data_IF_798414695933
#
_entry.id   IF_798414695933
#
_cell.length_a   1.000
_cell.length_b   1.000
_cell.length_c   1.000
_cell.angle_alpha   90.00
_cell.angle_beta   90.00
_cell.angle_gamma   90.00
#
_symmetry.space_group_name_H-M   'P 1'
#
loop_
_entity.id
_entity.type
_entity.pdbx_description
1 polymer ?
#
# COMPACT_ATOMS: atom_id res chain seq x y z
N UNK A 1 -65.85 10.49 26.84
CA UNK A 1 -64.90 11.82 26.83
C UNK A 1 -63.55 11.33 27.75
N UNK A 2 -62.29 11.02 27.11
CA UNK A 2 -61.24 11.52 28.24
C UNK A 2 -60.44 11.66 26.95
N UNK A 3 -59.66 12.85 26.64
CA UNK A 3 -58.58 12.67 25.55
C UNK A 3 -57.42 11.75 26.15
N UNK A 4 -56.78 10.92 25.62
CA UNK A 4 -55.40 10.63 26.33
C UNK A 4 -54.59 11.31 25.42
N UNK A 5 -53.50 12.36 25.30
CA UNK A 5 -52.69 12.71 24.86
C UNK A 5 -51.35 11.99 24.78
N UNK A 6 -50.97 11.82 23.52
CA UNK A 6 -49.75 10.99 23.11
C UNK A 6 -48.52 12.14 23.46
N UNK A 7 -47.73 11.97 24.22
CA UNK A 7 -46.58 12.95 24.71
C UNK A 7 -45.78 11.95 23.45
N UNK A 8 -45.24 12.67 22.88
CA UNK A 8 -44.36 12.43 21.74
C UNK A 8 -42.85 13.68 22.23
N UNK A 9 -42.49 13.05 22.86
CA UNK A 9 -41.03 13.50 23.21
C UNK A 9 -40.02 13.00 22.01
N UNK A 10 -40.21 13.88 21.33
CA UNK A 10 -38.77 14.29 20.29
C UNK A 10 -37.58 14.68 20.99
N UNK A 11 -37.00 13.52 21.23
CA UNK A 11 -35.46 14.08 21.94
C UNK A 11 -34.35 14.95 20.95
N UNK A 12 -34.47 16.26 21.86
CA UNK A 12 -33.85 17.16 21.31
C UNK A 12 -32.16 16.84 21.16
N UNK A 13 -31.48 16.20 20.22
CA UNK A 13 -29.87 16.22 19.89
C UNK A 13 -29.67 18.22 20.03
N UNK A 14 -28.73 17.68 21.35
CA UNK A 14 -28.33 19.12 21.94
C UNK A 14 -26.85 19.66 20.77
N UNK A 15 -27.05 20.70 20.35
CA UNK A 15 -25.74 20.79 19.00
C UNK A 15 -24.17 20.93 19.53
N UNK A 16 -24.08 20.52 20.56
CA UNK A 16 -22.91 21.28 21.26
C UNK A 16 -22.27 19.50 22.12
N UNK A 17 -22.93 18.44 21.51
CA UNK A 17 -21.61 17.14 22.20
C UNK A 17 -20.40 17.06 21.38
N UNK A 18 -19.53 16.99 22.09
CA UNK A 18 -18.31 17.01 21.49
C UNK A 18 -17.86 15.51 21.70
N UNK A 19 -17.32 15.13 20.46
CA UNK A 19 -17.06 13.65 20.06
C UNK A 19 -15.40 13.38 20.25
N UNK A 20 -15.07 12.51 20.79
CA UNK A 20 -13.53 12.55 20.95
C UNK A 20 -13.31 11.59 20.32
N UNK A 21 -12.31 11.78 19.41
CA UNK A 21 -11.58 11.13 18.12
C UNK A 21 -10.44 10.86 18.48
N UNK A 22 -9.71 9.32 18.43
CA UNK A 22 -8.44 8.99 18.45
C UNK A 22 -7.73 9.97 17.23
N UNK A 23 -7.42 10.65 17.56
CA UNK A 23 -5.90 11.01 16.46
C UNK A 23 -4.94 9.80 15.42
N UNK A 24 -4.67 9.13 16.24
CA UNK A 24 -3.75 8.00 15.86
C UNK A 24 -4.72 6.91 14.77
N UNK A 25 -5.36 6.72 15.66
CA UNK A 25 -6.37 5.17 15.05
C UNK A 25 -7.84 5.95 14.43
N UNK A 26 -8.16 7.09 14.45
CA UNK A 26 -9.59 7.18 14.06
C UNK A 26 -10.48 7.06 14.55
N UNK A 27 -10.70 6.33 15.48
CA UNK A 27 -11.18 5.94 16.83
C UNK A 27 -12.22 6.90 17.59
N UNK A 28 -13.47 6.73 17.65
CA UNK A 28 -14.58 7.12 18.18
C UNK A 28 -14.40 6.72 19.81
N UNK A 29 -14.35 7.87 21.22
CA UNK A 29 -14.77 6.97 22.20
C UNK A 29 -16.26 7.27 22.13
N UNK A 30 -16.66 6.53 22.51
CA UNK A 30 -18.09 5.97 23.24
C UNK A 30 -18.43 5.24 24.02
N UNK A 31 -19.29 5.21 25.35
CA UNK A 31 -19.55 4.58 26.66
C UNK A 31 -18.53 3.93 26.54
N UNK A 32 -17.06 4.57 27.29
CA UNK A 32 -15.92 4.41 27.43
C UNK A 32 -14.97 3.30 26.75
N UNK A 33 -15.81 2.94 25.85
CA UNK A 33 -15.05 2.50 24.85
C UNK A 33 -14.31 2.94 23.54
N UNK A 34 -13.23 2.49 22.91
CA UNK A 34 -12.74 3.01 21.46
C UNK A 34 -13.28 1.83 19.85
N UNK A 35 -14.43 2.43 19.54
CA UNK A 35 -14.91 2.18 18.47
C UNK A 35 -14.71 2.75 17.29
N UNK A 36 -14.71 2.04 15.81
CA UNK A 36 -14.75 2.66 14.72
C UNK A 36 -15.50 3.85 14.58
N UNK A 37 -15.59 4.41 13.70
CA UNK A 37 -16.43 5.34 13.13
C UNK A 37 -17.73 5.25 12.89
N UNK A 38 -17.72 4.33 12.25
CA UNK A 38 -18.86 3.48 11.36
C UNK A 38 -19.80 2.79 12.58
N UNK A 39 -19.06 2.29 13.31
CA UNK A 39 -19.70 1.72 14.32
C UNK A 39 -20.66 2.56 15.40
N UNK A 40 -19.28 3.46 15.62
CA UNK A 40 -20.23 4.94 16.27
C UNK A 40 -21.52 5.06 15.68
N UNK A 41 -21.55 6.00 14.13
CA UNK A 41 -22.10 5.96 13.52
C UNK A 41 -23.50 5.30 13.73
N UNK A 42 -23.55 3.89 13.67
CA UNK A 42 -24.77 2.78 13.74
C UNK A 42 -25.15 3.01 15.26
N UNK A 43 -24.37 3.21 16.14
CA UNK A 43 -24.94 2.88 17.17
C UNK A 43 -25.21 4.41 17.80
N UNK A 44 -25.21 5.23 17.76
CA UNK A 44 -25.55 6.46 18.17
C UNK A 44 -27.14 7.30 17.26
N UNK A 45 -27.02 6.92 15.94
CA UNK A 45 -27.72 7.93 15.03
C UNK A 45 -28.41 6.33 14.32
N UNK A 46 -28.15 5.41 14.12
CA UNK A 46 -28.58 3.91 13.63
C UNK A 46 -28.43 4.25 11.84
N UNK A 47 -27.63 4.82 11.61
CA UNK A 47 -27.09 5.05 9.99
C UNK A 47 -25.88 4.02 10.55
N UNK A 48 -26.10 3.69 8.96
CA UNK A 48 -25.19 2.48 8.48
C UNK A 48 -23.78 3.58 7.08
N UNK A 49 -22.56 3.56 7.33
CA UNK A 49 -21.45 4.47 6.80
C UNK A 49 -21.04 3.57 5.95
N UNK A 50 -20.93 3.69 4.49
CA UNK A 50 -20.08 3.12 3.70
C UNK A 50 -19.37 4.07 2.88
N UNK A 51 -18.23 3.69 2.59
CA UNK A 51 -16.86 4.19 2.37
C UNK A 51 -17.25 4.44 1.02
N UNK A 52 -17.33 5.62 0.64
CA UNK A 52 -17.09 5.89 -0.85
C UNK A 52 -16.08 7.15 -1.39
N UNK A 53 -15.62 7.58 -2.72
CA UNK A 53 -14.84 8.66 -3.50
C UNK A 53 -16.07 9.25 -3.47
N UNK A 54 -15.78 10.65 -2.73
CA UNK A 54 -16.40 11.60 -2.81
C UNK A 54 -16.10 12.33 -4.70
N UNK A 55 -17.05 12.96 -5.65
CA UNK A 55 -17.44 13.03 -6.63
C UNK A 55 -16.06 14.04 -6.93
N UNK A 56 -15.68 15.15 -5.98
CA UNK A 56 -14.30 15.73 -5.82
C UNK A 56 -13.09 15.54 -5.51
N UNK A 57 -13.16 14.31 -4.86
CA UNK A 57 -12.03 13.30 -4.55
C UNK A 57 -12.11 12.59 -5.76
N UNK A 58 -12.60 12.00 -6.27
CA UNK A 58 -12.38 11.37 -7.55
C UNK A 58 -11.91 12.56 -8.75
N UNK A 59 -12.26 13.26 -8.99
CA UNK A 59 -11.77 14.41 -9.95
C UNK A 59 -10.67 14.81 -9.41
N UNK A 60 -10.54 15.15 -8.53
CA UNK A 60 -9.00 15.30 -7.73
C UNK A 60 -7.57 14.16 -8.03
N UNK A 61 -8.51 12.97 -7.89
CA UNK A 61 -7.33 11.41 -8.46
C UNK A 61 -7.19 11.82 -9.81
N UNK A 62 -8.66 12.14 -10.63
CA UNK A 62 -8.43 11.78 -11.72
C UNK A 62 -7.18 13.03 -12.60
N UNK A 63 -7.86 14.20 -12.15
CA UNK A 63 -6.73 15.55 -12.26
C UNK A 63 -5.40 15.16 -12.60
N UNK A 64 -5.14 14.53 -10.76
CA UNK A 64 -4.15 14.00 -10.62
C UNK A 64 -3.08 13.19 -10.95
N UNK A 65 -4.49 11.80 -11.65
CA UNK A 65 -3.64 11.13 -12.74
C UNK A 65 -3.19 11.49 -13.68
N UNK A 66 -4.27 12.36 -14.44
CA UNK A 66 -3.86 13.32 -15.74
C UNK A 66 -3.14 14.31 -15.89
N UNK A 67 -2.58 15.13 -14.50
CA UNK A 67 -1.56 15.48 -14.42
C UNK A 67 -0.19 14.91 -14.56
N UNK A 68 -0.42 13.94 -13.88
CA UNK A 68 1.02 12.52 -13.71
C UNK A 68 1.05 12.20 -15.04
N UNK A 69 0.61 13.72 -16.45
CA UNK A 69 1.47 12.71 -17.29
C UNK A 69 2.89 12.74 -17.04
N UNK A 70 3.35 11.40 -17.71
CA UNK A 70 4.57 10.68 -16.64
C UNK A 70 5.02 11.45 -17.93
N UNK A 71 6.73 12.55 -17.63
CA UNK A 71 7.43 12.93 -18.54
C UNK A 71 7.81 12.24 -19.55
N UNK A 72 8.05 11.62 -20.89
CA UNK A 72 8.34 10.89 -21.64
C UNK A 72 9.61 11.15 -21.81
N UNK A 73 10.49 11.81 -20.82
CA UNK A 73 11.70 12.03 -20.81
C UNK A 73 12.22 12.66 -19.59
N UNK A 74 13.52 11.54 -19.17
CA UNK A 74 14.06 12.21 -18.57
C UNK A 74 14.40 11.57 -16.90
N UNK A 75 15.02 11.31 -16.27
CA UNK A 75 15.57 11.16 -14.73
C UNK A 75 14.52 10.68 -13.52
N UNK A 76 13.80 9.75 -13.67
CA UNK A 76 13.88 8.61 -12.93
C UNK A 76 14.65 7.81 -11.95
N UNK A 77 16.08 8.16 -12.93
CA UNK A 77 17.00 8.04 -11.79
C UNK A 77 17.52 8.76 -10.88
N UNK A 78 17.04 9.97 -10.73
CA UNK A 78 17.46 11.00 -9.71
C UNK A 78 16.97 10.68 -8.47
N UNK A 79 15.04 10.38 -8.63
CA UNK A 79 14.73 9.73 -7.66
C UNK A 79 14.85 9.05 -6.74
N UNK A 80 14.84 7.25 -7.25
CA UNK A 80 16.03 6.49 -7.09
C UNK A 80 17.12 6.09 -6.18
N UNK A 81 17.95 7.23 -7.13
CA UNK A 81 19.26 7.54 -6.47
C UNK A 81 19.22 8.55 -5.23
N UNK A 82 18.42 9.30 -4.71
CA UNK A 82 18.22 10.12 -3.58
C UNK A 82 19.12 9.59 -2.42
N UNK A 83 20.08 10.43 -1.99
CA UNK A 83 21.02 9.75 -1.13
C UNK A 83 20.23 9.75 0.04
N UNK A 84 19.25 10.44 0.63
CA UNK A 84 18.56 10.50 1.40
C UNK A 84 17.56 9.30 1.86
N UNK A 85 16.86 8.69 0.76
CA UNK A 85 16.10 7.69 0.36
C UNK A 85 16.96 6.52 0.36
N UNK A 86 18.18 6.91 -0.40
CA UNK A 86 18.91 5.29 -0.10
C UNK A 86 19.46 5.33 1.45
N UNK A 87 19.89 6.49 2.22
CA UNK A 87 20.16 6.38 3.73
C UNK A 87 19.38 5.82 4.53
N UNK A 88 17.92 6.28 4.18
CA UNK A 88 16.76 5.68 5.02
C UNK A 88 16.41 4.41 5.19
N UNK A 89 16.57 3.56 3.38
CA UNK A 89 16.53 2.49 2.96
C UNK A 89 17.49 1.62 4.03
N UNK A 90 18.89 1.73 3.87
CA UNK A 90 20.29 1.62 4.08
C UNK A 90 19.88 1.27 5.85
N UNK A 91 19.55 2.16 6.96
CA UNK A 91 19.10 2.07 8.34
C UNK A 91 17.83 0.85 8.61
N UNK A 92 17.16 0.51 7.17
CA UNK A 92 16.67 -0.20 7.95
C UNK A 92 16.99 -1.77 7.92
N UNK A 93 18.61 -1.48 7.77
CA UNK A 93 19.19 -2.99 7.84
C UNK A 93 18.28 -4.30 7.59
N UNK A 94 17.40 -4.16 6.03
CA UNK A 94 16.73 -5.49 5.62
C UNK A 94 17.42 -5.68 4.22
N UNK A 95 18.15 -4.64 3.59
CA UNK A 95 18.81 -5.24 2.20
C UNK A 95 20.22 -6.52 2.92
N UNK A 96 19.86 -7.30 1.32
CA UNK A 96 20.63 -8.93 2.09
C UNK A 96 20.20 -9.28 3.42
N UNK A 97 19.61 -9.02 4.08
CA UNK A 97 18.99 -9.70 4.97
C UNK A 97 18.54 -11.01 4.88
N UNK A 98 18.25 -12.12 5.55
CA UNK A 98 17.93 -13.94 5.52
C UNK A 98 16.48 -13.56 5.32
N UNK A 99 15.47 -14.75 4.27
CA UNK A 99 14.19 -14.74 4.33
C UNK A 99 13.42 -14.98 5.98
N UNK A 100 12.39 -14.47 6.22
CA UNK A 100 11.96 -14.61 7.43
C UNK A 100 10.24 -14.55 7.66
N UNK A 101 9.81 -15.60 8.35
CA UNK A 101 8.60 -15.59 8.54
C UNK A 101 7.31 -15.14 8.25
N UNK A 102 8.09 -13.35 8.83
CA UNK A 102 6.93 -12.64 9.35
C UNK A 102 6.69 -12.12 7.65
N UNK A 103 7.32 -11.71 6.64
CA UNK A 103 7.60 -11.43 5.09
C UNK A 103 6.79 -12.54 4.54
N UNK A 104 7.35 -13.99 4.75
CA UNK A 104 6.96 -14.65 4.16
C UNK A 104 5.39 -14.95 3.98
N UNK A 105 4.77 -14.79 5.10
CA UNK A 105 3.45 -15.20 5.52
C UNK A 105 2.85 -14.24 4.26
N UNK A 106 3.04 -12.43 4.71
CA UNK A 106 2.55 -11.50 3.83
C UNK A 106 2.52 -12.36 2.25
N UNK A 107 3.95 -12.50 1.40
CA UNK A 107 3.99 -12.73 0.05
C UNK A 107 2.73 -13.70 0.01
N UNK A 108 2.92 -15.12 0.55
CA UNK A 108 2.14 -15.96 0.40
C UNK A 108 0.60 -15.82 0.38
N UNK A 109 0.17 -14.01 1.70
CA UNK A 109 -1.46 -14.46 1.87
C UNK A 109 -1.51 -13.18 0.20
N UNK A 110 -0.52 -12.24 -0.33
CA UNK A 110 -0.75 -11.53 -1.41
C UNK A 110 -1.15 -13.01 -2.72
N UNK A 111 -0.50 -14.02 -2.59
CA UNK A 111 -0.75 -14.90 -4.30
C UNK A 111 -1.88 -15.35 -4.09
N UNK A 112 -2.83 -15.39 -2.55
CA UNK A 112 -4.23 -16.41 -2.40
C UNK A 112 -5.02 -14.70 -2.35
N UNK A 113 -4.73 -13.95 -1.70
CA UNK A 113 -5.78 -13.06 -1.66
C UNK A 113 -5.98 -11.93 -3.30
N UNK A 114 -4.95 -11.85 -3.74
CA UNK A 114 -5.16 -11.26 -5.22
C UNK A 114 -5.48 -12.25 -6.42
N UNK A 115 -5.13 -13.26 -6.38
CA UNK A 115 -5.47 -14.40 -6.90
C UNK A 115 -4.41 -14.18 -8.17
N UNK A 116 -2.73 -14.30 -8.17
CA UNK A 116 -2.03 -13.67 -8.79
C UNK A 116 -1.19 -15.03 -8.74
N UNK A 117 -0.34 -15.27 -9.91
CA UNK A 117 1.15 -16.15 -9.90
C UNK A 117 2.24 -15.94 -8.94
N UNK A 118 2.28 -14.21 -8.63
CA UNK A 118 3.44 -14.04 -7.29
C UNK A 118 3.02 -13.08 -7.24
N UNK A 119 3.89 -12.64 -5.74
CA UNK A 119 3.86 -11.77 -5.06
C UNK A 119 5.41 -11.81 -4.41
N UNK A 120 5.72 -10.12 -4.48
CA UNK A 120 7.20 -10.27 -3.58
C UNK A 120 7.26 -8.84 -3.05
N UNK A 121 8.35 -8.66 -1.99
CA UNK A 121 8.25 -7.22 -1.38
C UNK A 121 9.76 -6.72 -1.49
N UNK A 122 9.79 -5.98 -2.68
CA UNK A 122 10.81 -4.96 -3.19
C UNK A 122 11.33 -4.51 -2.00
N UNK A 123 12.91 -3.87 -2.44
CA UNK A 123 13.65 -2.93 -1.70
C UNK A 123 14.89 -2.63 -2.60
N UNK A 124 14.56 -1.11 -3.38
CA UNK A 124 15.24 -0.63 -4.22
C UNK A 124 16.48 0.35 -3.86
N UNK A 125 17.44 -0.67 -4.33
CA UNK A 125 18.56 0.03 -4.08
C UNK A 125 19.71 1.02 -5.39
N UNK A 126 20.86 1.43 -5.13
CA UNK A 126 21.12 2.02 -5.95
C UNK A 126 21.64 1.42 -7.57
N UNK A 127 21.55 0.21 -7.13
CA UNK A 127 22.23 -0.46 -8.61
C UNK A 127 20.72 -1.85 -8.72
N UNK A 128 20.22 -2.24 -7.83
CA UNK A 128 19.28 -3.51 -7.95
C UNK A 128 18.41 -2.88 -7.30
N UNK A 129 16.95 -4.15 -7.58
CA UNK A 129 16.14 -4.71 -7.15
C UNK A 129 16.33 -5.92 -5.57
N UNK A 130 16.02 -5.88 -4.45
CA UNK A 130 16.30 -6.78 -3.53
C UNK A 130 14.81 -7.49 -3.00
N UNK A 131 14.67 -8.56 -3.36
CA UNK A 131 13.63 -9.10 -3.04
C UNK A 131 13.99 -9.84 -1.48
N UNK A 132 13.20 -8.75 -0.55
CA UNK A 132 13.00 -9.18 0.80
C UNK A 132 12.25 -10.47 1.49
N UNK A 133 11.25 -10.82 0.67
CA UNK A 133 10.65 -12.10 0.50
C UNK A 133 9.64 -11.97 -0.88
N UNK A 134 9.49 -13.17 -1.25
CA UNK A 134 8.78 -13.73 -2.58
C UNK A 134 8.14 -14.85 -2.46
N UNK A 135 6.76 -14.86 -3.34
CA UNK A 135 5.89 -15.64 -3.33
C UNK A 135 5.88 -16.34 -4.76
N UNK A 136 5.82 -17.13 -5.36
CA UNK A 136 5.92 -18.07 -6.82
C UNK A 136 6.66 -17.52 -7.95
N UNK A 137 8.23 -17.45 -7.17
CA UNK A 137 9.42 -17.24 -8.16
C UNK A 137 9.49 -18.31 -8.48
N UNK A 138 10.31 -18.60 -9.86
CA UNK A 138 11.24 -19.64 -10.09
C UNK A 138 12.76 -19.67 -10.30
N UNK A 139 13.27 -20.80 -10.09
CA UNK A 139 14.82 -20.27 -10.34
C UNK A 139 15.60 -19.60 -11.81
N UNK A 140 16.25 -18.81 -11.90
CA UNK A 140 17.35 -18.99 -10.19
C UNK A 140 16.83 -17.69 -9.57
N UNK A 141 15.90 -16.98 -9.75
CA UNK A 141 15.16 -15.72 -8.94
C UNK A 141 15.03 -16.06 -7.83
N UNK A 142 14.35 -16.78 -7.29
CA UNK A 142 14.26 -17.28 -6.06
C UNK A 142 15.32 -17.44 -5.12
N UNK A 143 16.42 -17.96 -5.51
CA UNK A 143 17.27 -18.31 -4.95
C UNK A 143 18.05 -17.06 -5.04
N UNK A 144 18.12 -16.10 -6.07
CA UNK A 144 19.50 -15.50 -6.46
C UNK A 144 18.76 -13.97 -5.36
N UNK A 145 17.37 -14.04 -5.05
CA UNK A 145 16.51 -12.43 -4.96
C UNK A 145 16.84 -11.36 -4.78
N UNK A 146 17.61 -11.21 -6.26
CA UNK A 146 17.75 -9.99 -6.85
C UNK A 146 17.46 -9.85 -8.13
N UNK A 147 17.57 -8.69 -8.73
CA UNK A 147 17.66 -8.92 -10.03
C UNK A 147 17.99 -7.29 -10.44
N UNK A 148 19.50 -6.85 -11.20
CA UNK A 148 20.03 -6.00 -11.18
C UNK A 148 19.18 -5.04 -12.77
N UNK A 149 19.44 -4.06 -12.82
CA UNK A 149 18.91 -3.08 -13.88
C UNK A 149 17.55 -2.19 -13.49
N UNK A 150 16.99 -1.70 -14.66
CA UNK A 150 15.28 -0.86 -14.25
C UNK A 150 14.58 -2.07 -14.08
N UNK A 151 13.58 -1.59 -13.19
CA UNK A 151 12.71 -2.59 -12.85
C UNK A 151 10.87 -2.14 -12.94
N UNK A 152 9.84 -2.41 -12.74
CA UNK A 152 8.74 -2.04 -12.60
C UNK A 152 8.91 -1.27 -10.94
N UNK A 153 9.73 -1.60 -10.41
CA UNK A 153 9.50 -1.34 -8.61
C UNK A 153 10.32 -0.08 -8.47
N UNK A 154 11.48 -0.07 -9.81
CA UNK A 154 11.80 1.95 -9.72
C UNK A 154 10.96 2.53 -9.95
N UNK A 155 10.15 2.15 -10.98
CA UNK A 155 8.95 3.43 -11.13
C UNK A 155 7.95 3.32 -10.21
N UNK A 156 7.46 2.62 -9.15
CA UNK A 156 6.68 2.49 -8.45
C UNK A 156 7.48 2.91 -7.18
N UNK A 157 9.01 3.44 -6.70
CA UNK A 157 9.04 4.18 -5.86
C UNK A 157 9.39 5.85 -6.12
N UNK A 158 9.11 5.93 -7.34
CA UNK A 158 9.22 7.63 -7.74
C UNK A 158 7.77 8.09 -7.60
N UNK A 159 6.89 6.80 -7.22
CA UNK A 159 5.34 7.34 -6.82
C UNK A 159 5.17 7.38 -5.38
N UNK A 160 4.13 8.20 -4.89
CA UNK A 160 3.53 7.90 -3.66
C UNK A 160 1.93 7.22 -3.63
N UNK A 161 1.63 6.80 -4.67
CA UNK A 161 0.70 6.17 -5.42
C UNK A 161 0.74 5.08 -5.58
N UNK A 162 -0.25 3.62 -5.95
CA UNK A 162 0.16 2.47 -6.62
C UNK A 162 0.43 2.65 -7.87
N UNK A 163 1.27 1.55 -8.18
CA UNK A 163 1.65 1.58 -10.19
C UNK A 163 0.43 1.04 -10.27
N UNK A 164 -0.16 1.20 -11.20
CA UNK A 164 -1.25 -0.83 -11.69
C UNK A 164 -0.93 -0.30 -13.25
N UNK A 165 -0.57 -1.52 -13.86
CA UNK A 165 0.31 -1.53 -15.07
C UNK A 165 -1.40 -2.95 -15.74
N UNK A 166 -2.09 -3.19 -16.66
CA UNK A 166 -2.87 -4.15 -16.82
C UNK A 166 -2.18 -4.97 -17.55
N UNK A 167 -1.47 -4.21 -18.38
CA UNK A 167 -0.80 -4.70 -19.63
C UNK A 167 0.56 -4.32 -20.23
N UNK A 168 1.45 -5.02 -19.76
CA UNK A 168 3.19 -4.23 -19.54
C UNK A 168 3.52 -3.63 -20.99
N UNK A 169 3.19 -4.61 -22.00
CA UNK A 169 3.09 -4.27 -23.76
C UNK A 169 2.62 -3.99 -24.70
N UNK A 170 1.48 -3.36 -23.69
CA UNK A 170 0.63 -2.00 -24.48
C UNK A 170 1.32 -0.51 -24.36
N UNK A 171 1.92 -0.50 -23.09
CA UNK A 171 2.58 0.79 -23.09
C UNK A 171 4.16 1.17 -23.76
N UNK A 172 4.20 1.79 -24.23
CA UNK A 172 5.60 2.14 -24.62
C UNK A 172 7.20 2.09 -23.95
N UNK A 173 6.90 2.80 -23.00
CA UNK A 173 7.76 2.61 -21.82
C UNK A 173 8.39 1.72 -20.60
N UNK A 174 6.94 0.58 -20.17
CA UNK A 174 6.81 -0.30 -20.17
C UNK A 174 7.60 -1.73 -20.38
N UNK A 175 7.17 -1.45 -21.77
CA UNK A 175 7.44 -2.39 -22.62
C UNK A 175 9.10 -2.61 -22.72
N UNK A 176 9.98 -2.00 -22.16
CA UNK A 176 11.19 -2.05 -22.66
C UNK A 176 11.72 -2.50 -21.21
N UNK A 177 10.94 -2.36 -20.17
CA UNK A 177 11.23 -3.36 -19.12
C UNK A 177 11.48 -4.57 -18.54
N UNK A 178 12.95 -4.25 -18.31
CA UNK A 178 13.89 -5.72 -18.06
C UNK A 178 12.93 -7.26 -17.80
N UNK A 179 11.97 -6.88 -16.68
CA UNK A 179 11.33 -7.73 -16.13
C UNK A 179 9.69 -8.27 -17.25
N UNK A 180 9.61 -7.33 -18.36
CA UNK A 180 8.73 -8.06 -19.49
C UNK A 180 9.54 -9.26 -20.24
N UNK A 181 10.61 -8.88 -20.57
CA UNK A 181 11.15 -10.22 -21.18
C UNK A 181 11.75 -10.90 -20.34
N UNK A 182 12.77 -10.91 -18.87
CA UNK A 182 13.56 -11.84 -18.05
C UNK A 182 12.35 -12.46 -17.44
N UNK A 183 10.73 -11.70 -17.13
CA UNK A 183 10.60 -12.57 -15.97
C UNK A 183 8.97 -12.56 -16.38
N UNK A 184 9.14 -12.53 -17.74
CA UNK A 184 7.59 -12.62 -19.13
C UNK A 184 6.61 -11.99 -18.11
N UNK A 185 6.68 -10.55 -17.30
CA UNK A 185 5.60 -10.09 -16.88
C UNK A 185 4.92 -9.19 -17.77
N UNK A 186 3.70 -9.80 -17.47
CA UNK A 186 2.25 -9.21 -18.58
C UNK A 186 1.29 -7.87 -17.60
N UNK A 187 1.60 -8.09 -16.37
CA UNK A 187 0.39 -7.41 -15.51
C UNK A 187 1.63 -6.97 -14.44
N UNK A 188 1.13 -5.70 -14.09
CA UNK A 188 1.85 -5.38 -12.81
C UNK A 188 1.07 -4.26 -12.01
N UNK A 189 1.06 -5.05 -10.45
CA UNK A 189 0.50 -3.97 -9.41
C UNK A 189 1.63 -3.77 -7.94
N UNK A 190 2.07 -2.32 -8.36
CA UNK A 190 3.42 -2.61 -6.86
C UNK A 190 2.76 -1.18 -6.02
N UNK A 191 2.41 -1.22 -4.94
CA UNK A 191 1.79 -0.40 -3.82
C UNK A 191 3.84 -0.21 -3.06
N UNK A 192 3.98 1.38 -3.08
CA UNK A 192 4.96 2.02 -2.49
C UNK A 192 5.23 1.85 -0.83
N UNK A 193 6.40 0.99 -0.47
CA UNK A 193 6.40 1.25 0.94
C UNK A 193 7.24 2.18 1.59
N UNK A 194 6.63 3.26 2.48
CA UNK A 194 6.76 4.34 2.57
C UNK A 194 7.22 4.42 4.26
N UNK A 195 8.45 4.46 4.22
CA UNK A 195 8.89 5.01 6.11
C UNK A 195 7.89 6.27 6.42
N UNK A 196 7.82 6.43 8.02
CA UNK A 196 7.11 7.73 8.32
C UNK A 196 7.91 8.96 8.35
N UNK A 197 9.53 8.35 8.03
CA UNK A 197 10.40 9.81 7.54
C UNK A 197 9.89 10.63 6.38
N UNK A 198 8.93 9.96 5.28
CA UNK A 198 8.19 10.08 3.97
C UNK A 198 8.97 9.60 2.81
N UNK A 199 10.35 8.45 3.41
CA UNK A 199 11.16 7.68 2.31
C UNK A 199 10.43 6.72 1.96
N UNK A 200 10.26 6.20 0.51
CA UNK A 200 10.23 5.11 -0.59
C UNK A 200 10.88 4.34 -0.41
N UNK A 201 10.94 2.96 0.25
CA UNK A 201 12.62 2.02 0.20
C UNK A 201 11.87 1.03 -0.77
N UNK A 202 10.99 0.77 -1.02
CA UNK A 202 10.69 -0.40 -2.11
C UNK A 202 9.42 -0.45 -2.18
N UNK A 203 8.79 -1.53 -2.36
CA UNK A 203 6.97 -1.96 -2.82
C UNK A 203 7.10 -3.04 -2.47
N UNK A 204 5.47 -3.34 -1.95
CA UNK A 204 4.95 -4.34 -2.19
C UNK A 204 4.21 -4.73 -3.69
N UNK A 205 4.88 -5.90 -4.33
CA UNK A 205 4.09 -6.09 -5.73
C UNK A 205 3.10 -7.43 -6.13
N UNK A 206 3.06 -7.30 -6.85
CA UNK A 206 1.97 -8.42 -7.72
C UNK A 206 2.59 -8.30 -8.97
N UNK A 207 2.50 -9.79 -9.90
CA UNK A 207 2.37 -10.05 -11.05
C UNK A 207 1.53 -10.78 -12.03
N UNK A 208 1.23 -10.99 -12.57
CA UNK A 208 0.58 -11.55 -13.58
C UNK A 208 1.79 -11.79 -15.69
N UNK A 209 1.47 -13.16 -15.47
CA UNK A 209 2.04 -13.76 -16.79
C UNK A 209 1.15 -13.53 -17.65
N UNK A 210 0.44 -12.93 -17.80
CA UNK A 210 -0.66 -12.95 -18.76
C UNK A 210 -1.83 -11.20 -17.97
N UNK A 211 -2.07 -10.58 -19.37
CA UNK A 211 -2.91 -9.32 -18.96
C UNK A 211 -3.61 -9.41 -18.54
N UNK A 212 -3.85 -8.63 -17.44
CA UNK A 212 -5.12 -8.76 -16.24
C UNK A 212 -5.77 -7.22 -15.89
N UNK A 213 -6.96 -6.88 -15.99
CA UNK A 213 -7.93 -5.86 -15.60
C UNK A 213 -7.58 -6.20 -14.04
N UNK A 214 -6.39 -5.11 -13.35
CA UNK A 214 -6.88 -4.92 -11.69
C UNK A 214 -8.02 -4.26 -11.33
N UNK A 215 -8.66 -5.25 -9.85
CA UNK A 215 -10.01 -4.53 -9.58
C UNK A 215 -9.91 -3.59 -8.47
N UNK A 216 -10.61 -2.55 -8.46
CA UNK A 216 -10.26 -1.94 -7.01
C UNK A 216 -10.49 -2.15 -5.74
N UNK A 217 -10.88 -3.78 -5.64
CA UNK A 217 -10.65 -4.62 -4.26
C UNK A 217 -8.99 -5.13 -4.36
N UNK A 218 -8.84 -5.34 -5.32
CA UNK A 218 -7.66 -6.36 -5.59
C UNK A 218 -6.21 -4.99 -5.28
N UNK A 219 -6.47 -3.56 -5.48
CA UNK A 219 -5.21 -2.36 -5.49
C UNK A 219 -5.54 -2.32 -3.62
N UNK A 220 -6.73 -2.26 -3.34
CA UNK A 220 -7.08 -2.01 -1.55
C UNK A 220 -6.35 -3.23 -1.29
N UNK A 221 -6.33 -4.94 -1.77
CA UNK A 221 -5.85 -5.41 -0.82
C UNK A 221 -4.50 -5.36 -0.75
N UNK A 222 -3.69 -5.28 -2.17
CA UNK A 222 -2.25 -4.95 -2.40
C UNK A 222 -1.77 -3.70 -0.94
N UNK A 223 -2.16 -2.62 -0.84
CA UNK A 223 -2.25 -1.52 -0.13
C UNK A 223 -2.54 -2.26 1.50
N UNK A 224 -3.51 -3.11 1.80
CA UNK A 224 -3.58 -3.17 3.26
C UNK A 224 -2.08 -4.04 3.54
N UNK A 225 -1.57 -5.19 2.42
CA UNK A 225 -0.68 -5.72 2.18
C UNK A 225 0.76 -5.06 2.76
N UNK A 226 0.85 -4.14 1.75
CA UNK A 226 1.57 -3.41 1.53
C UNK A 226 1.65 -2.57 3.08
N UNK A 227 0.53 -2.11 3.71
CA UNK A 227 0.79 -1.57 5.45
C UNK A 227 1.33 -2.39 6.24
N UNK A 228 0.63 -4.28 6.28
CA UNK A 228 1.60 -4.87 6.80
C UNK A 228 2.96 -5.31 6.78
N UNK A 229 3.48 -4.78 5.96
CA UNK A 229 4.92 -4.95 5.97
C UNK A 229 5.40 -3.71 6.27
N UNK A 230 4.75 -2.77 6.43
CA UNK A 230 5.87 -1.34 6.63
C UNK A 230 5.10 -1.80 8.47
N UNK A 231 4.45 -2.18 8.85
CA UNK A 231 4.32 -2.25 10.55
C UNK A 231 5.06 -3.34 11.06
N UNK A 232 5.63 -4.41 9.95
CA UNK A 232 6.49 -5.35 10.15
C UNK A 232 8.53 -5.44 10.33
N UNK A 233 8.40 -3.77 9.54
CA UNK A 233 9.36 -3.08 9.31
C UNK A 233 9.75 -2.55 10.27
N UNK A 234 8.61 -1.62 10.49
CA UNK A 234 8.52 -0.73 12.20
C UNK A 234 9.36 -1.55 13.55
N UNK A 235 8.03 -2.53 13.51
CA UNK A 235 8.36 -2.98 14.46
C UNK A 235 9.52 -3.97 14.94
N UNK A 236 10.54 -4.28 13.83
CA UNK A 236 12.15 -4.92 13.54
C UNK A 236 12.95 -3.77 14.22
N UNK A 237 12.57 -2.69 13.45
CA UNK A 237 13.62 -1.18 14.12
C UNK A 237 13.20 -0.92 15.72
N UNK A 238 11.80 -0.98 15.84
CA UNK A 238 11.81 -0.82 17.42
C UNK A 238 12.32 -1.83 18.58
N UNK A 239 12.59 -2.68 17.89
CA UNK A 239 13.17 -4.30 18.96
C UNK A 239 14.39 -3.57 18.84
N UNK A 240 14.96 -3.69 17.70
CA UNK A 240 16.40 -3.51 17.53
C UNK A 240 17.06 -2.07 18.30
N UNK A 241 16.39 -1.08 18.52
CA UNK A 241 17.08 0.02 19.00
C UNK A 241 16.79 0.06 20.65
N UNK A 242 15.56 -0.95 21.04
CA UNK A 242 15.57 -1.55 22.49
C UNK A 242 16.28 -2.09 23.09
N UNK A 243 16.70 -3.13 22.26
CA UNK A 243 18.09 -4.48 22.58
C UNK A 243 19.45 -3.40 22.71
N UNK A 244 19.49 -2.10 21.22
CA UNK A 244 20.62 -1.45 21.51
C UNK A 244 20.67 -0.33 22.76
N UNK A 245 19.96 -0.15 23.40
CA UNK A 245 20.22 1.15 24.82
C UNK A 245 20.28 0.67 25.60
#
# INVERSE_FOLDING_TARGET
>A
MSNGSQDNTASSTSADELVTVCAWSQTVRHDGEWISFERYMQRRFGLLVTHGISPNAAAQLVAQAESVAVPASASAVGTVNDPTRLAALRQTQLLDSPATPGFDRITRLGVASLNVPATFISLVDDHRDFYLSHCGFEEPLASERQLTGQTFCHFTVQGEIPLVIPDTRADPVYAKVRSVDALRVAAYLGVPLVLRSGEVIGAFCAIDYTPRAWTESQVLAATDLASLVMSEIELRQAIRAFIAS
#
